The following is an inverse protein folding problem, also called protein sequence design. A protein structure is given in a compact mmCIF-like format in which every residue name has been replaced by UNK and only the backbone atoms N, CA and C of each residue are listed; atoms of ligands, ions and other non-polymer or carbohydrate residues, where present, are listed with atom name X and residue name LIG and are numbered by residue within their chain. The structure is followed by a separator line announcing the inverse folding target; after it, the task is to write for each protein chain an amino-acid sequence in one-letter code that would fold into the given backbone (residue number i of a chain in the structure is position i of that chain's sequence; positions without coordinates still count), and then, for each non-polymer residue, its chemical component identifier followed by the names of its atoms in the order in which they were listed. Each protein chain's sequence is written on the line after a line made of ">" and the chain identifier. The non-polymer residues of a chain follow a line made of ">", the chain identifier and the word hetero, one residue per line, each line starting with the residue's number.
data_IF_240381559400
#
_entry.id   IF_240381559400
#
_cell.length_a   1.000
_cell.length_b   1.000
_cell.length_c   1.000
_cell.angle_alpha   90.00
_cell.angle_beta   90.00
_cell.angle_gamma   90.00
#
_symmetry.space_group_name_H-M   'P 1'
#
loop_
_entity.id
_entity.type
_entity.pdbx_description
1 polymer ?
#
# COMPACT_ATOMS: atom_id res chain seq x y z
N UNK A 1 -7.50 1.01 16.81
CA UNK A 1 -7.86 1.43 15.69
C UNK A 1 -7.70 2.34 14.27
N UNK A 2 -6.44 2.77 14.71
CA UNK A 2 -5.47 3.77 13.27
C UNK A 2 -5.10 2.38 12.48
N UNK A 3 -4.84 1.59 12.48
CA UNK A 3 -3.98 0.71 11.37
C UNK A 3 -5.05 -0.06 10.66
N UNK A 4 -6.32 -0.59 10.82
CA UNK A 4 -7.39 -1.27 9.83
C UNK A 4 -7.88 0.01 8.96
N UNK A 5 -7.83 1.14 9.06
CA UNK A 5 -8.54 1.94 7.78
C UNK A 5 -7.25 2.39 6.99
N UNK A 6 -5.85 2.72 7.59
CA UNK A 6 -5.28 2.46 6.89
C UNK A 6 -4.03 1.38 5.97
N UNK A 7 -4.74 0.19 5.88
CA UNK A 7 -4.95 -1.16 5.51
C UNK A 7 -5.89 -0.94 4.19
N UNK A 8 -7.12 -0.25 4.87
CA UNK A 8 -8.35 -0.30 3.93
C UNK A 8 -7.90 0.35 2.51
N UNK A 9 -7.27 1.73 2.98
CA UNK A 9 -6.41 2.85 2.33
C UNK A 9 -6.17 2.65 1.55
N UNK A 10 -4.52 1.67 1.85
CA UNK A 10 -3.74 1.11 0.87
C UNK A 10 -4.12 0.20 -0.08
N UNK A 11 -4.36 -0.67 0.65
CA UNK A 11 -5.42 -2.06 -0.20
C UNK A 11 -5.92 -1.42 -1.46
N UNK A 12 -7.14 -0.70 -0.81
CA UNK A 12 -7.89 -0.49 -1.80
C UNK A 12 -7.48 0.43 -3.32
N UNK A 13 -6.39 1.02 -3.07
CA UNK A 13 -5.30 1.61 -4.28
C UNK A 13 -4.62 0.37 -5.14
N UNK A 14 -4.02 -0.53 -3.94
CA UNK A 14 -3.41 -1.81 -4.53
C UNK A 14 -4.16 -3.07 -5.67
N UNK A 15 -5.31 -2.92 -6.05
CA UNK A 15 -5.75 -3.93 -5.87
C UNK A 15 -6.18 -4.42 -7.75
N UNK A 16 -5.84 -5.17 -8.23
CA UNK A 16 -6.28 -6.08 -9.35
C UNK A 16 -5.46 -6.88 -9.87
N UNK A 17 -4.00 -6.72 -10.26
CA UNK A 17 -2.89 -7.44 -10.20
C UNK A 17 -1.96 -8.64 -9.51
N UNK A 18 -2.26 -8.93 -8.33
CA UNK A 18 -1.54 -9.45 -7.46
C UNK A 18 -2.91 -10.74 -7.07
N UNK A 19 -3.62 -10.76 -6.63
CA UNK A 19 -4.52 -11.96 -6.80
C UNK A 19 -5.14 -12.58 -7.61
N UNK A 20 -5.32 -14.05 -8.15
CA UNK A 20 -6.24 -14.27 -8.96
C UNK A 20 -7.58 -15.04 -8.25
N UNK A 21 -7.70 -15.12 -6.97
CA UNK A 21 -8.54 -15.66 -5.91
C UNK A 21 -9.05 -14.62 -4.98
N UNK A 22 -10.12 -13.76 -5.89
CA UNK A 22 -10.06 -12.53 -5.10
C UNK A 22 -10.78 -13.14 -3.34
N UNK A 23 -11.60 -14.43 -3.53
CA UNK A 23 -12.23 -14.97 -1.74
C UNK A 23 -10.98 -15.06 -0.94
N UNK A 24 -10.12 -15.82 -1.52
CA UNK A 24 -8.69 -15.84 -0.87
C UNK A 24 -7.71 -14.79 -0.42
N UNK A 25 -7.51 -14.09 -1.19
CA UNK A 25 -7.14 -12.40 -1.09
C UNK A 25 -7.89 -11.71 0.58
N UNK A 26 -9.14 -12.16 0.13
CA UNK A 26 -10.23 -11.48 1.75
C UNK A 26 -9.79 -12.07 3.31
N UNK A 27 -9.94 -13.70 2.56
CA UNK A 27 -9.12 -14.09 3.97
C UNK A 27 -7.86 -13.75 4.45
N UNK A 28 -7.17 -13.43 3.50
CA UNK A 28 -5.26 -13.33 3.66
C UNK A 28 -5.78 -11.86 4.40
N UNK A 29 -6.17 -10.94 4.33
CA UNK A 29 -6.37 -9.64 4.43
C UNK A 29 -6.99 -8.92 5.69
N UNK A 30 -7.92 -9.91 5.51
CA UNK A 30 -8.99 -10.26 7.58
C UNK A 30 -8.36 -10.41 8.51
N UNK A 31 -7.18 -11.45 7.88
CA UNK A 31 -6.12 -12.25 8.93
C UNK A 31 -5.30 -10.95 9.21
N UNK A 32 -4.54 -10.43 8.11
CA UNK A 32 -3.52 -9.31 8.54
C UNK A 32 -4.53 -8.24 9.32
N UNK A 33 -5.81 -7.94 8.88
CA UNK A 33 -6.14 -6.93 9.73
C UNK A 33 -6.41 -6.60 10.57
N UNK A 34 -6.93 -7.77 11.41
CA UNK A 34 -6.83 -8.71 12.56
C UNK A 34 -5.56 -8.45 13.26
N UNK A 35 -4.55 -8.67 12.95
CA UNK A 35 -2.90 -9.11 13.66
C UNK A 35 -2.67 -7.75 13.39
N UNK A 36 -3.00 -6.62 13.10
CA UNK A 36 -2.25 -5.67 12.66
C UNK A 36 -2.78 -4.41 14.33
N UNK A 37 -4.18 -5.04 14.53
CA UNK A 37 -4.85 -4.44 15.55
C UNK A 37 -3.60 -4.30 16.91
N UNK A 38 -2.73 -5.11 17.29
CA UNK A 38 -2.09 -5.56 18.05
C UNK A 38 -0.92 -4.90 17.93
N UNK A 39 0.09 -4.42 19.08
CA UNK A 39 1.44 -3.37 18.71
C UNK A 39 2.34 -4.67 18.64
N UNK A 40 2.61 -5.42 17.85
CA UNK A 40 3.11 -6.34 17.50
C UNK A 40 4.29 -5.88 16.87
N UNK A 41 5.75 -6.65 16.84
CA UNK A 41 6.80 -6.82 15.75
C UNK A 41 6.42 -7.69 14.17
N UNK A 42 7.41 -7.03 13.12
CA UNK A 42 6.93 -8.14 12.17
C UNK A 42 6.87 -9.62 11.96
N UNK A 43 8.24 -9.78 13.21
CA UNK A 43 8.49 -11.40 13.10
C UNK A 43 6.61 -11.88 14.00
N UNK A 44 6.42 -11.14 15.13
CA UNK A 44 5.55 -11.70 15.16
C UNK A 44 4.03 -11.69 14.91
N UNK A 45 4.05 -11.08 13.65
CA UNK A 45 2.73 -11.04 12.77
C UNK A 45 2.66 -11.73 12.18
N UNK A 46 4.04 -12.21 11.78
CA UNK A 46 4.17 -13.25 10.39
C UNK A 46 3.93 -14.70 11.14
N UNK A 47 4.59 -15.04 12.04
CA UNK A 47 4.24 -16.34 12.71
C UNK A 47 2.64 -16.15 13.02
N UNK A 48 2.12 -15.50 13.44
CA UNK A 48 0.72 -15.54 13.83
C UNK A 48 0.21 -15.53 12.22
N UNK A 49 0.31 -14.86 11.23
CA UNK A 49 -0.33 -15.08 9.73
C UNK A 49 -0.11 -16.25 9.33
N UNK A 50 1.02 -16.93 9.82
CA UNK A 50 1.41 -18.89 9.41
C UNK A 50 0.30 -19.85 10.19
N UNK A 51 0.23 -19.36 11.16
CA UNK A 51 -0.68 -20.11 12.20
C UNK A 51 -2.18 -19.62 11.91
N UNK A 52 -2.33 -18.58 11.78
CA UNK A 52 -4.18 -18.29 11.42
C UNK A 52 -4.48 -18.64 9.66
N UNK A 53 -3.49 -18.86 8.84
CA UNK A 53 -3.85 -19.75 7.58
C UNK A 53 -3.16 -20.69 7.31
N UNK A 54 -2.80 -21.67 8.73
CA UNK A 54 -2.71 -22.91 8.45
C UNK A 54 -3.78 -23.70 8.11
N UNK A 55 -5.32 -23.16 7.74
CA UNK A 55 -6.46 -23.91 7.55
C UNK A 55 -6.55 -23.81 6.09
N UNK A 56 -5.93 -23.15 5.63
CA UNK A 56 -6.04 -22.54 4.19
C UNK A 56 -5.56 -24.20 3.19
N UNK A 57 -6.23 -24.66 2.23
CA UNK A 57 -5.83 -25.87 1.34
C UNK A 57 -5.76 -25.22 0.05
N UNK A 58 -4.89 -25.25 -0.64
CA UNK A 58 -3.56 -25.39 -0.44
C UNK A 58 -2.87 -24.22 0.84
N UNK A 59 -1.87 -24.12 1.53
CA UNK A 59 -1.26 -23.23 2.36
C UNK A 59 -0.50 -22.05 1.38
N UNK A 60 -0.19 -21.03 2.27
CA UNK A 60 0.30 -19.65 1.75
C UNK A 60 1.50 -20.37 0.96
N UNK A 61 1.18 -19.40 -0.19
CA UNK A 61 2.65 -19.94 -1.19
C UNK A 61 3.39 -18.60 -0.93
N UNK A 62 4.58 -18.90 -1.34
CA UNK A 62 6.18 -17.78 -1.21
C UNK A 62 5.23 -16.43 -1.80
N UNK A 63 4.93 -16.16 -2.95
CA UNK A 63 4.05 -15.11 -3.14
C UNK A 63 3.09 -14.55 -2.08
N UNK A 64 2.43 -14.70 -2.05
CA UNK A 64 1.40 -14.56 -0.76
C UNK A 64 1.99 -14.48 0.58
N UNK A 65 3.10 -14.70 0.87
CA UNK A 65 4.17 -14.54 1.70
C UNK A 65 4.77 -13.34 1.73
N UNK A 66 5.10 -13.01 0.74
CA UNK A 66 5.82 -11.93 0.12
C UNK A 66 4.87 -10.69 -0.03
N UNK A 67 3.89 -10.80 -0.28
CA UNK A 67 2.81 -9.99 -0.55
C UNK A 67 2.44 -9.20 1.30
N UNK A 68 1.93 -10.26 1.74
CA UNK A 68 1.82 -10.07 3.38
C UNK A 68 3.03 -9.01 4.21
N UNK A 69 3.78 -9.61 3.75
CA UNK A 69 4.83 -8.79 4.53
C UNK A 69 5.48 -7.79 3.68
N UNK A 70 5.04 -7.21 2.65
CA UNK A 70 5.27 -5.78 1.97
C UNK A 70 4.25 -4.92 2.51
N UNK A 71 3.01 -5.56 2.97
CA UNK A 71 2.00 -4.90 3.48
C UNK A 71 2.51 -4.53 4.49
N UNK A 72 3.05 -5.36 5.51
CA UNK A 72 3.33 -5.52 6.94
C UNK A 72 4.54 -4.36 6.55
N UNK A 73 5.04 -4.22 6.31
CA UNK A 73 6.14 -2.85 6.10
C UNK A 73 5.69 -1.24 5.36
N UNK A 74 5.16 -1.52 4.46
CA UNK A 74 3.96 -0.68 4.21
C UNK A 74 3.48 -0.03 5.13
N UNK A 75 3.10 -0.79 5.69
CA UNK A 75 1.95 -0.28 7.13
C UNK A 75 2.45 0.44 8.38
N UNK A 76 3.87 -0.54 8.45
CA UNK A 76 4.94 -0.20 10.12
C UNK A 76 5.01 1.20 9.35
N UNK A 77 5.39 1.93 8.16
CA UNK A 77 5.96 3.00 8.22
C UNK A 77 4.93 3.97 7.54
N UNK A 78 3.49 3.51 6.91
CA UNK A 78 2.55 5.01 6.71
C UNK A 78 2.20 5.97 7.22
N UNK A 79 2.05 6.04 8.63
CA UNK A 79 1.23 6.76 9.19
C UNK A 79 2.77 7.54 9.81
N UNK A 80 4.21 7.54 9.92
CA UNK A 80 5.19 8.47 10.26
C UNK A 80 5.70 8.68 8.38
N UNK A 81 5.17 8.48 7.60
CA UNK A 81 5.52 9.37 6.08
C UNK A 81 4.41 10.66 6.04
N UNK A 82 5.41 11.44 6.92
CA UNK A 82 5.20 12.98 7.07
C UNK A 82 5.01 13.78 5.73
N UNK A 83 3.18 14.53 5.13
CA UNK A 83 3.35 15.19 4.44
C UNK A 83 2.22 16.35 4.89
N UNK A 84 3.19 17.45 4.84
CA UNK A 84 2.60 18.55 4.77
C UNK A 84 2.16 19.76 3.89
N UNK A 85 2.63 19.48 2.75
CA UNK A 85 2.34 20.35 1.43
C UNK A 85 2.06 19.56 -0.03
N UNK A 86 1.24 19.99 -0.96
CA UNK A 86 1.20 20.25 -1.60
C UNK A 86 2.70 19.92 -2.93
N UNK A 87 3.41 20.77 -2.28
CA UNK A 87 5.37 20.74 -3.02
C UNK A 87 5.41 19.39 -2.18
N UNK A 88 5.94 18.64 -1.15
CA UNK A 88 6.05 17.73 -1.08
C UNK A 88 5.61 16.10 -1.63
N UNK A 89 4.07 16.39 -1.98
CA UNK A 89 3.16 15.73 -2.96
C UNK A 89 4.14 15.10 -4.41
N UNK A 90 4.35 16.49 -4.69
CA UNK A 90 5.30 16.42 -5.65
C UNK A 90 6.01 15.97 -6.28
N UNK A 91 7.36 16.31 -5.17
CA UNK A 91 8.66 15.38 -4.54
C UNK A 91 8.05 14.13 -4.96
N UNK A 92 7.00 13.46 -3.86
CA UNK A 92 7.02 11.97 -3.85
C UNK A 92 6.56 11.76 -4.78
N UNK A 93 5.64 12.00 -5.82
CA UNK A 93 5.06 11.69 -7.26
C UNK A 93 5.96 11.99 -8.27
N UNK A 94 7.22 12.58 -8.47
CA UNK A 94 8.46 13.09 -9.41
C UNK A 94 7.54 13.46 -10.41
N UNK A 95 6.70 14.64 -9.21
CA UNK A 95 6.19 15.33 -10.59
C UNK A 95 6.65 16.91 -10.71
N UNK A 96 6.71 17.55 -11.75
CA UNK A 96 7.33 19.19 -11.96
C UNK A 96 6.46 20.19 -11.14
N UNK A 97 7.14 21.21 -10.66
CA UNK A 97 6.18 21.91 -9.86
C UNK A 97 5.48 22.65 -10.83
N UNK A 98 5.66 23.18 -12.01
CA UNK A 98 5.40 23.66 -12.77
C UNK A 98 3.64 23.42 -12.83
N UNK A 99 3.39 22.34 -12.68
CA UNK A 99 2.11 21.77 -12.87
C UNK A 99 1.29 22.26 -11.72
N UNK A 100 1.89 22.60 -10.76
CA UNK A 100 0.91 22.92 -9.29
C UNK A 100 0.00 23.94 -9.41
N UNK A 101 0.57 24.89 -10.76
CA UNK A 101 -0.66 25.91 -11.20
C UNK A 101 -1.74 25.44 -12.33
N UNK A 102 -1.48 24.09 -12.80
CA UNK A 102 -2.70 23.75 -13.55
C UNK A 102 -4.24 24.23 -13.12
N UNK A 103 -5.13 24.14 -13.93
CA UNK A 103 -6.43 24.04 -13.16
C UNK A 103 -6.71 22.54 -12.28
N UNK A 104 -7.49 22.93 -11.48
CA UNK A 104 -8.07 21.93 -10.46
C UNK A 104 -8.15 20.19 -11.13
N UNK A 105 -9.29 20.38 -12.53
CA UNK A 105 -9.23 19.12 -13.24
C UNK A 105 -8.20 18.61 -13.91
N UNK A 106 -7.29 19.55 -14.68
CA UNK A 106 -5.93 18.66 -15.03
C UNK A 106 -5.13 18.43 -13.88
N UNK A 107 -4.55 19.27 -12.95
CA UNK A 107 -4.21 18.66 -12.08
C UNK A 107 -4.17 17.20 -11.30
N UNK A 108 -5.73 17.13 -11.10
CA UNK A 108 -6.24 15.81 -10.40
C UNK A 108 -5.63 14.72 -11.44
N UNK A 109 -5.96 15.04 -12.77
CA UNK A 109 -5.30 14.09 -13.87
C UNK A 109 -3.97 13.81 -14.22
N UNK A 110 -3.17 14.81 -13.40
CA UNK A 110 -1.58 14.50 -13.70
C UNK A 110 -1.08 13.98 -12.65
N UNK A 111 -1.75 14.13 -11.70
CA UNK A 111 -1.37 13.98 -9.95
C UNK A 111 -1.76 11.99 -10.29
N UNK A 112 -2.98 11.75 -10.62
CA UNK A 112 -3.01 10.10 -10.65
C UNK A 112 -2.41 9.68 -11.90
N UNK A 113 -2.40 10.34 -12.92
CA UNK A 113 -1.28 9.22 -13.91
C UNK A 113 0.32 9.60 -13.62
N UNK A 114 0.81 10.43 -12.38
CA UNK A 114 2.33 10.48 -12.00
C UNK A 114 1.78 9.24 -10.91
N UNK A 115 1.11 9.11 -10.02
CA UNK A 115 0.98 8.14 -9.47
C UNK A 115 0.92 6.59 -9.66
N UNK A 116 -0.06 6.70 -10.92
CA UNK A 116 -0.41 5.09 -11.57
C UNK A 116 1.13 4.88 -12.79
N UNK A 117 1.90 5.61 -13.15
CA UNK A 117 3.34 5.27 -13.59
C UNK A 117 3.94 4.75 -12.48
N UNK A 118 4.29 5.80 -11.52
CA UNK A 118 5.61 5.04 -10.37
C UNK A 118 4.95 3.83 -9.78
N UNK A 119 3.79 3.75 -10.06
CA UNK A 119 2.88 2.48 -8.54
C UNK A 119 3.66 1.33 -9.73
N UNK A 120 2.45 1.28 -10.88
CA UNK A 120 3.18 0.32 -12.11
C UNK A 120 4.55 -0.21 -12.15
N UNK A 121 5.49 0.99 -11.98
CA UNK A 121 6.93 0.45 -12.08
C UNK A 121 7.23 -0.02 -11.00
N UNK A 122 7.49 0.07 -10.03
CA UNK A 122 7.65 -0.40 -8.30
C UNK A 122 6.96 -1.70 -7.98
N UNK A 123 6.06 -2.19 -9.00
CA UNK A 123 5.58 -3.41 -8.69
C UNK A 123 5.41 -4.22 -10.12
N UNK A 124 7.00 -4.82 -9.98
CA UNK A 124 7.00 -6.01 -10.79
C UNK A 124 7.37 -6.97 -10.48
N UNK A 125 5.69 -7.78 -9.58
CA UNK A 125 5.26 -9.02 -9.62
C UNK A 125 5.61 -8.96 -8.21
N UNK A 126 5.57 -10.31 -7.10
CA UNK A 126 5.55 -10.12 -5.83
C UNK A 126 6.84 -9.60 -5.23
N UNK A 127 7.82 -9.96 -5.67
CA UNK A 127 9.35 -9.46 -5.18
C UNK A 127 9.40 -7.90 -5.55
N UNK A 128 9.12 -7.60 -6.50
CA UNK A 128 9.19 -6.02 -6.75
C UNK A 128 8.65 -5.55 -5.83
N UNK A 129 6.62 -5.75 -5.74
CA UNK A 129 6.03 -5.26 -4.78
C UNK A 129 6.82 -5.41 -3.61
N UNK A 130 7.19 -6.56 -2.35
CA UNK A 130 8.53 -6.75 -1.48
C UNK A 130 9.25 -5.85 -1.43
N UNK A 131 10.09 -5.56 -2.32
CA UNK A 131 11.58 -5.19 -2.43
C UNK A 131 11.08 -3.21 -2.42
N UNK A 132 10.11 -3.00 -3.08
CA UNK A 132 9.76 -1.26 -2.72
C UNK A 132 8.76 -0.92 -1.97
N UNK A 133 8.42 -1.92 -1.22
CA UNK A 133 6.80 -1.62 -0.44
C UNK A 133 7.29 -0.20 0.57
N UNK A 134 8.46 0.43 0.81
CA UNK A 134 8.39 1.30 1.32
C UNK A 134 8.58 2.55 0.46
N UNK A 135 8.78 2.61 -0.62
CA UNK A 135 8.48 3.49 -1.96
C UNK A 135 7.11 3.70 -2.32
N UNK A 136 6.11 2.38 -2.37
CA UNK A 136 4.76 2.20 -2.49
C UNK A 136 4.14 2.99 -1.39
N UNK A 137 4.41 2.73 -0.40
CA UNK A 137 3.99 3.45 0.99
C UNK A 137 3.87 4.72 1.07
N UNK A 138 5.25 5.26 0.38
CA UNK A 138 5.09 6.75 0.47
C UNK A 138 4.54 7.22 -0.98
N UNK A 139 4.39 6.48 -2.08
CA UNK A 139 3.70 7.51 -2.81
C UNK A 139 2.17 7.15 -3.07
N UNK A 140 1.94 6.51 -2.68
CA UNK A 140 0.52 6.16 -2.15
C UNK A 140 -0.10 7.00 -0.83
N UNK A 141 0.48 6.96 0.25
CA UNK A 141 0.40 8.92 1.33
C UNK A 141 0.26 9.50 0.35
N UNK A 142 1.19 9.98 -0.39
CA UNK A 142 1.38 11.24 -1.04
C UNK A 142 0.11 11.58 -1.96
N UNK A 143 -0.67 10.16 -2.30
CA UNK A 143 -1.75 10.08 -3.55
C UNK A 143 -2.91 10.31 -2.33
N UNK A 144 -3.00 10.07 -1.27
CA UNK A 144 -3.92 10.40 -0.03
C UNK A 144 -4.53 11.04 -0.18
N UNK A 145 -2.96 12.03 0.66
CA UNK A 145 -3.07 13.24 1.28
C UNK A 145 -3.91 14.43 0.25
N UNK A 146 -3.13 14.66 -1.36
CA UNK A 146 -3.88 15.27 -2.34
C UNK A 146 -5.33 14.94 -2.68
N UNK A 147 -6.37 13.72 -2.34
CA UNK A 147 -7.62 13.46 -2.58
C UNK A 147 -7.75 14.27 -1.50
N UNK A 148 -7.56 14.10 -0.35
CA UNK A 148 -8.10 14.27 0.80
C UNK A 148 -8.04 16.39 0.80
N UNK A 149 -7.08 17.49 0.10
CA UNK A 149 -6.69 17.73 -0.28
C UNK A 149 -7.44 18.75 -1.36
N UNK A 150 -8.27 18.27 -1.80
CA UNK A 150 -8.92 18.46 -3.11
C UNK A 150 -10.27 18.01 -3.33
#
# INVERSE_FOLDING_TARGET
>A
MKSYHSIEKLVSCLWWQIFENECRRKVIINILGELLVESRTEDEVLDMLLWHSSFLEPPLNNGELLYCQALLRMLSIFDDIEIDSMQKVFEILELPLEKMSLPEKELGKAVKKAYWVRFNRLIRGFRGFYDNATEIAAITRAFNFFCQSV
#
